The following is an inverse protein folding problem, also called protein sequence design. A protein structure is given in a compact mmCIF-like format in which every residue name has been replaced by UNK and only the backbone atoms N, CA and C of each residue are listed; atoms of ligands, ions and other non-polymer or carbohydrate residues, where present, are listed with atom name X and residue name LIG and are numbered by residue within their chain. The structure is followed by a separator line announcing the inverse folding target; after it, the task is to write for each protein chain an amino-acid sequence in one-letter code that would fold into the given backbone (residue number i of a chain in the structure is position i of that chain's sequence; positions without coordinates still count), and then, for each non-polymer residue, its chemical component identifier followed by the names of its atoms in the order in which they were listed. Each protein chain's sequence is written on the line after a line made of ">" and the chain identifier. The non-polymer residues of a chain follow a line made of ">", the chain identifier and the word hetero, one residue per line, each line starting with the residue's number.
data_IF_411599158846
#
_entry.id   IF_411599158846
#
_cell.length_a   1.000
_cell.length_b   1.000
_cell.length_c   1.000
_cell.angle_alpha   90.00
_cell.angle_beta   90.00
_cell.angle_gamma   90.00
#
_symmetry.space_group_name_H-M   'P 1'
#
loop_
_entity.id
_entity.type
_entity.pdbx_description
1 polymer ?
#
# COMPACT_ATOMS: atom_id res chain seq x y z
N UNK A 1 4.70 2.81 -17.91
CA UNK A 1 4.24 2.70 -16.47
C UNK A 1 2.99 1.75 -16.35
N UNK A 2 3.73 0.30 -15.51
CA UNK A 2 2.32 -0.51 -15.21
C UNK A 2 1.81 -0.51 -14.04
N UNK A 3 0.59 -0.37 -13.87
CA UNK A 3 -0.31 -0.38 -12.51
C UNK A 3 0.00 -1.73 -11.32
N UNK A 4 0.42 -1.40 -10.61
CA UNK A 4 0.67 -2.81 -10.02
C UNK A 4 -0.47 -2.90 -8.78
N UNK A 5 -1.03 -4.13 -8.53
CA UNK A 5 -1.87 -4.29 -7.47
C UNK A 5 -1.38 -5.21 -6.08
N UNK A 6 -1.71 -5.36 -4.92
CA UNK A 6 -1.36 -6.26 -4.20
C UNK A 6 -2.21 -6.30 -3.01
N UNK A 7 -2.45 -7.09 -2.30
CA UNK A 7 -2.78 -7.38 -0.94
C UNK A 7 -2.19 -7.98 0.15
N UNK A 8 -2.16 -7.33 1.45
CA UNK A 8 -1.68 -8.27 2.95
C UNK A 8 -2.20 -8.98 3.72
N UNK A 9 -2.04 -10.40 3.70
CA UNK A 9 -3.08 -11.09 4.34
C UNK A 9 -3.57 -10.48 5.81
N UNK A 10 -4.47 -10.66 6.30
CA UNK A 10 -5.22 -10.66 7.82
C UNK A 10 -4.91 -8.58 7.78
N UNK A 11 -4.65 -7.77 6.79
CA UNK A 11 -4.34 -6.49 6.85
C UNK A 11 -5.18 -5.74 6.03
N UNK A 12 -6.68 -4.66 6.76
CA UNK A 12 -7.19 -4.55 5.55
C UNK A 12 -6.62 -2.70 5.00
N UNK A 13 -6.85 -2.84 3.35
CA UNK A 13 -6.26 -1.42 2.53
C UNK A 13 -6.32 -0.35 2.97
N UNK A 14 -7.80 -0.35 3.51
CA UNK A 14 -7.86 1.19 3.95
C UNK A 14 -6.93 1.64 4.90
N UNK A 15 -6.88 1.17 5.58
CA UNK A 15 -6.29 1.57 7.50
C UNK A 15 -4.68 1.84 6.36
N UNK A 16 -4.22 0.23 5.85
CA UNK A 16 -2.81 0.09 5.52
C UNK A 16 -2.53 1.73 4.37
N UNK A 17 -3.28 2.40 3.58
CA UNK A 17 -2.88 2.80 2.93
C UNK A 17 -3.16 4.49 3.29
N UNK A 18 -4.01 4.56 4.19
CA UNK A 18 -3.43 5.31 5.49
C UNK A 18 -2.53 5.61 6.36
N UNK A 19 -1.72 4.12 6.37
CA UNK A 19 -0.61 4.19 7.30
C UNK A 19 0.74 4.75 6.66
N UNK A 20 0.52 4.39 5.07
CA UNK A 20 1.54 4.30 3.96
C UNK A 20 2.01 5.60 3.98
N UNK A 21 0.63 6.36 3.76
CA UNK A 21 0.87 8.22 3.56
C UNK A 21 1.06 8.84 5.02
N UNK A 22 0.25 8.44 5.94
CA UNK A 22 1.13 9.26 7.07
C UNK A 22 2.17 9.37 8.29
N UNK A 23 2.69 7.62 7.96
CA UNK A 23 3.79 7.54 8.61
C UNK A 23 5.72 7.53 7.47
N UNK A 24 5.16 7.31 6.25
CA UNK A 24 6.18 6.82 4.75
C UNK A 24 6.13 7.84 3.47
N UNK A 25 5.00 9.23 4.09
CA UNK A 25 4.85 10.07 3.31
C UNK A 25 4.11 8.93 1.44
N UNK A 26 4.17 7.76 1.75
CA UNK A 26 3.72 7.40 0.35
C UNK A 26 2.03 7.04 -0.14
N UNK A 27 2.06 8.01 -1.44
CA UNK A 27 0.53 7.88 -2.00
C UNK A 27 0.47 6.26 -2.54
N UNK A 28 -0.94 5.73 -2.44
CA UNK A 28 -1.48 4.65 -3.18
C UNK A 28 -3.19 4.54 -3.07
N UNK A 29 -3.37 4.07 -3.96
CA UNK A 29 -5.23 4.01 -4.40
C UNK A 29 -5.75 2.75 -3.48
N UNK A 30 -6.68 2.85 -2.57
CA UNK A 30 -7.34 1.96 -1.95
C UNK A 30 -8.40 1.46 -3.06
N UNK A 31 -8.36 0.26 -3.06
CA UNK A 31 -9.08 -0.43 -3.97
C UNK A 31 -9.96 -1.41 -3.20
N UNK A 32 -10.33 -1.08 -2.28
CA UNK A 32 -11.55 -1.77 -1.35
C UNK A 32 -12.63 -0.53 -1.43
N UNK A 33 -14.05 -1.63 -1.98
CA UNK A 33 -14.98 -0.43 -1.87
C UNK A 33 -16.33 -1.48 -2.64
N UNK A 34 -17.20 -0.33 -2.69
CA UNK A 34 -18.43 -0.55 -3.42
C UNK A 34 -18.19 -1.40 -5.19
N UNK A 35 -17.46 -0.62 -5.85
CA UNK A 35 -17.15 -0.85 -6.89
C UNK A 35 -16.18 -1.93 -7.15
N UNK A 36 -15.84 -2.50 -6.22
CA UNK A 36 -14.26 -3.37 -6.61
C UNK A 36 -14.94 -4.82 -5.86
N UNK A 37 -14.62 -6.21 -6.68
CA UNK A 37 -15.01 -7.16 -6.46
C UNK A 37 -13.41 -8.07 -5.23
N UNK A 38 -12.78 -6.98 -4.66
CA UNK A 38 -11.71 -7.46 -3.63
C UNK A 38 -11.96 -6.49 -2.38
N UNK A 39 -12.15 -7.29 -1.41
CA UNK A 39 -12.52 -7.35 0.24
C UNK A 39 -11.25 -5.83 0.24
N UNK A 40 -9.85 -6.38 -0.18
CA UNK A 40 -9.04 -5.80 0.50
C UNK A 40 -8.26 -5.45 -0.99
N UNK A 41 -7.94 -4.53 -1.52
CA UNK A 41 -6.75 -3.99 -2.75
C UNK A 41 -5.88 -2.39 -2.48
N UNK A 42 -4.64 -2.68 -2.47
CA UNK A 42 -3.63 -1.40 -3.07
C UNK A 42 -3.33 -1.45 -4.59
N UNK A 43 -3.55 -0.95 -4.82
CA UNK A 43 -3.24 -0.33 -6.53
C UNK A 43 -1.91 0.86 -6.36
N UNK A 44 -1.11 0.49 -6.65
CA UNK A 44 0.42 1.56 -6.83
C UNK A 44 0.23 1.77 -8.79
N UNK A 45 0.74 2.83 -8.87
CA UNK A 45 1.54 3.17 -10.30
C UNK A 45 2.42 4.43 -10.22
N UNK A 46 3.47 4.05 -10.16
CA UNK A 46 4.64 4.70 -10.14
C UNK A 46 4.67 5.96 -11.32
N UNK A 47 5.10 6.79 -11.82
CA UNK A 47 4.52 7.54 -12.57
C UNK A 47 6.41 7.91 -13.19
N UNK A 48 6.22 8.93 -14.13
CA UNK A 48 7.89 9.45 -14.92
C UNK A 48 8.25 10.18 -14.07
N UNK A 49 7.76 10.43 -12.83
CA UNK A 49 8.56 11.30 -11.47
C UNK A 49 8.72 10.65 -10.57
N UNK A 50 8.32 9.18 -10.21
CA UNK A 50 8.41 8.21 -9.16
C UNK A 50 9.70 7.97 -9.46
N UNK A 51 10.84 8.13 -8.02
CA UNK A 51 12.22 7.62 -8.19
C UNK A 51 12.33 6.40 -7.33
N UNK A 52 13.73 5.48 -7.78
CA UNK A 52 13.41 3.85 -6.87
C UNK A 52 13.45 3.73 -5.29
N UNK A 53 14.27 5.45 -5.36
CA UNK A 53 13.86 5.93 -3.44
C UNK A 53 12.85 5.32 -3.08
N UNK A 54 12.08 6.06 -3.64
CA UNK A 54 10.46 5.88 -3.25
C UNK A 54 9.56 4.28 -3.48
N UNK A 55 10.41 3.81 -4.80
CA UNK A 55 9.63 2.63 -4.64
C UNK A 55 10.04 1.43 -3.23
N UNK A 56 11.33 1.52 -3.06
CA UNK A 56 12.34 1.15 -1.78
C UNK A 56 11.22 1.58 -0.60
N UNK A 57 11.24 2.62 -0.43
CA UNK A 57 10.31 2.76 0.91
C UNK A 57 9.14 2.68 1.05
N UNK A 58 8.13 2.25 -0.18
CA UNK A 58 6.95 1.42 -0.38
C UNK A 58 7.02 -0.20 0.06
N UNK A 59 8.10 -0.90 -0.47
CA UNK A 59 8.53 -1.79 -0.27
C UNK A 59 9.06 -1.92 1.17
N UNK A 60 9.84 -1.49 1.52
CA UNK A 60 10.22 -1.56 3.10
C UNK A 60 8.77 -1.94 4.17
N UNK A 61 8.09 -0.42 3.80
CA UNK A 61 7.66 -0.48 4.91
C UNK A 61 5.73 -1.23 4.31
N UNK A 62 6.02 -1.92 3.62
CA UNK A 62 4.43 -3.06 3.06
C UNK A 62 5.36 -4.33 3.43
N UNK A 63 6.38 -4.69 3.16
CA UNK A 63 7.20 -6.12 3.59
C UNK A 63 7.20 -6.05 5.13
N UNK A 64 7.42 -4.78 5.91
CA UNK A 64 7.64 -5.12 7.74
C UNK A 64 6.20 -5.03 7.93
N UNK A 65 4.84 -4.63 7.32
CA UNK A 65 3.79 -4.74 7.69
C UNK A 65 3.10 -6.12 7.97
N UNK A 66 3.63 -6.59 6.38
CA UNK A 66 3.79 -8.22 6.07
C UNK A 66 3.82 -9.17 6.95
N UNK A 67 5.34 -8.54 7.33
CA UNK A 67 6.04 -9.98 7.99
C UNK A 67 5.48 -9.55 9.97
N UNK A 68 4.74 -8.73 10.13
CA UNK A 68 4.37 -8.72 11.20
C UNK A 68 2.78 -9.32 11.20
N UNK A 69 2.36 -8.74 10.15
CA UNK A 69 0.88 -9.62 9.99
C UNK A 69 -0.18 -8.63 10.32
N UNK A 70 0.43 -6.92 11.18
CA UNK A 70 -0.60 -6.18 11.39
C UNK A 70 0.00 -4.99 11.29
N UNK A 71 -0.86 -3.92 11.11
CA UNK A 71 -0.02 -1.98 11.39
C UNK A 71 0.54 -2.10 12.33
N UNK A 72 1.31 -1.26 12.98
CA UNK A 72 2.09 -0.73 14.04
C UNK A 72 0.64 0.23 14.78
N UNK A 73 1.01 0.37 15.80
CA UNK A 73 0.41 1.12 16.56
C UNK A 73 0.25 2.71 16.60
N UNK A 74 -0.64 3.62 16.04
CA UNK A 74 -0.59 4.58 16.11
C UNK A 74 0.53 5.32 17.18
#
# INVERSE_FOLDING_TARGET
>A
CGPAAFSVDGVPSGPLAKYLRRRHGVLVQDKAGRHSPFTSAIRVSPGAHSTLGELDRLVDAVRDVARAGQLPAD
#
